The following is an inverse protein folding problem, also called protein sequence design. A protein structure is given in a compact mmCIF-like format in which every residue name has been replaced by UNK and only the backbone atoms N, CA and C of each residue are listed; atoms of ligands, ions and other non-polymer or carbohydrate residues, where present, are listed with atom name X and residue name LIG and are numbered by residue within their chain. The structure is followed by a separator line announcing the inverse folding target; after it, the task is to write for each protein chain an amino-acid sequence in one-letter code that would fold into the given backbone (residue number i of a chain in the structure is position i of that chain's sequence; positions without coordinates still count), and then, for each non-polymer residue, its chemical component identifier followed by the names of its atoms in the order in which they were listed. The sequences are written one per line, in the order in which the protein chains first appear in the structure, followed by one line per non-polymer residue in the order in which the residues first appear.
data_IF_204999481246
#
_entry.id   IF_204999481246
#
_cell.length_a   1.000
_cell.length_b   1.000
_cell.length_c   1.000
_cell.angle_alpha   90.00
_cell.angle_beta   90.00
_cell.angle_gamma   90.00
#
_symmetry.space_group_name_H-M   'P 1'
#
loop_
_entity.id
_entity.type
_entity.pdbx_description
1 polymer ?
#
# COMPACT_ATOMS: atom_id res chain seq x y z
N UNK A 1 -33.19 -9.43 -31.93
CA UNK A 1 -31.73 -8.66 -31.94
C UNK A 1 -31.30 -7.93 -30.20
N UNK A 2 -30.56 -8.14 -29.40
CA UNK A 2 -29.59 -7.82 -29.00
C UNK A 2 -28.57 -8.57 -28.22
N UNK A 3 -27.73 -7.48 -28.76
CA UNK A 3 -26.17 -8.48 -28.34
C UNK A 3 -25.99 -7.80 -26.80
N UNK A 4 -26.29 -8.81 -26.05
CA UNK A 4 -25.56 -9.05 -25.04
C UNK A 4 -23.84 -9.26 -25.19
N UNK A 5 -23.16 -8.43 -25.25
CA UNK A 5 -21.57 -8.84 -25.12
C UNK A 5 -21.16 -8.63 -23.85
N UNK A 6 -21.56 -9.37 -22.98
CA UNK A 6 -20.71 -9.64 -21.36
C UNK A 6 -19.54 -9.27 -21.38
N UNK A 7 -18.96 -8.43 -21.60
CA UNK A 7 -16.67 -8.03 -21.43
C UNK A 7 -16.74 -9.28 -20.69
N UNK A 8 -16.68 -10.37 -20.53
CA UNK A 8 -15.82 -11.17 -20.13
C UNK A 8 -14.48 -11.27 -19.91
N UNK A 9 -14.08 -9.93 -20.32
CA UNK A 9 -12.88 -9.78 -20.38
C UNK A 9 -11.78 -9.29 -18.75
N UNK A 10 -12.76 -8.59 -18.01
CA UNK A 10 -12.06 -7.71 -16.97
C UNK A 10 -12.04 -8.41 -15.70
N UNK A 11 -11.84 -9.47 -15.60
CA UNK A 11 -10.93 -10.23 -14.11
C UNK A 11 -9.48 -9.93 -14.01
N UNK A 12 -8.81 -10.10 -14.71
CA UNK A 12 -7.28 -10.51 -15.33
C UNK A 12 -6.55 -9.52 -14.92
N UNK A 13 -6.98 -8.23 -14.29
CA UNK A 13 -6.02 -6.95 -15.02
C UNK A 13 -5.45 -6.88 -13.36
N UNK A 14 -6.65 -6.67 -12.31
CA UNK A 14 -6.48 -6.44 -10.83
C UNK A 14 -5.60 -7.64 -10.58
N UNK A 15 -5.88 -9.02 -10.68
CA UNK A 15 -4.95 -10.11 -10.48
C UNK A 15 -3.37 -9.82 -11.06
N UNK A 16 -2.97 -9.53 -12.06
CA UNK A 16 -1.98 -9.36 -12.84
C UNK A 16 -1.24 -7.98 -11.77
N UNK A 17 -1.93 -6.89 -11.95
CA UNK A 17 -1.43 -6.02 -10.82
C UNK A 17 -1.44 -6.07 -9.36
N UNK A 18 -1.90 -6.87 -8.99
CA UNK A 18 -1.40 -7.74 -7.47
C UNK A 18 -0.06 -8.57 -7.82
N UNK A 19 -0.50 -9.13 -8.67
CA UNK A 19 1.12 -10.31 -9.23
C UNK A 19 2.17 -9.32 -8.82
N UNK A 20 1.98 -7.83 -9.62
CA UNK A 20 3.33 -7.54 -9.86
C UNK A 20 3.96 -6.90 -8.71
N UNK A 21 2.75 -6.66 -8.36
CA UNK A 21 3.06 -5.65 -6.82
C UNK A 21 3.42 -6.27 -6.33
N UNK A 22 3.07 -7.45 -5.86
CA UNK A 22 3.58 -8.66 -4.82
C UNK A 22 5.29 -8.93 -5.16
N UNK A 23 5.43 -9.06 -6.54
CA UNK A 23 6.69 -9.49 -6.85
C UNK A 23 7.97 -8.43 -6.42
N UNK A 24 7.16 -6.84 -6.44
CA UNK A 24 8.36 -5.54 -5.69
C UNK A 24 8.22 -5.99 -4.58
N UNK A 25 6.81 -5.90 -3.62
CA UNK A 25 7.04 -5.99 -2.93
C UNK A 25 7.89 -6.89 -1.63
N UNK A 26 7.71 -8.14 -2.46
CA UNK A 26 8.29 -9.51 -1.61
C UNK A 26 9.94 -9.68 -2.12
N UNK A 27 10.25 -8.80 -2.87
CA UNK A 27 12.11 -8.53 -3.75
C UNK A 27 12.59 -7.90 -3.49
N UNK A 28 12.05 -6.72 -3.52
CA UNK A 28 12.82 -5.50 -3.12
C UNK A 28 12.72 -4.47 -2.05
N UNK A 29 11.43 -4.41 -1.64
CA UNK A 29 11.42 -3.64 -0.63
C UNK A 29 11.73 -4.31 0.79
N UNK A 30 12.34 -3.32 1.55
CA UNK A 30 12.74 -3.25 3.30
C UNK A 30 11.72 -4.64 3.73
N UNK A 31 10.37 -4.41 3.37
CA UNK A 31 9.58 -5.00 4.22
C UNK A 31 9.68 -6.54 3.77
N UNK A 32 10.25 -7.43 2.50
CA UNK A 32 10.97 -8.12 2.53
C UNK A 32 11.94 -9.07 2.99
N UNK A 33 13.15 -8.31 2.78
CA UNK A 33 14.38 -8.36 3.55
C UNK A 33 14.69 -8.14 4.86
N UNK A 34 13.68 -7.33 5.47
CA UNK A 34 13.67 -7.32 6.99
C UNK A 34 13.32 -8.54 7.34
N UNK A 35 14.56 -9.26 8.12
CA UNK A 35 14.49 -10.39 9.03
C UNK A 35 13.53 -9.89 10.36
N UNK A 36 13.35 -8.63 10.24
CA UNK A 36 11.93 -8.38 11.55
C UNK A 36 10.65 -8.88 11.07
N UNK A 37 10.49 -8.99 9.67
CA UNK A 37 8.72 -9.10 9.30
C UNK A 37 8.39 -10.14 9.30
N UNK A 38 7.40 -10.30 10.36
CA UNK A 38 6.72 -11.76 10.33
C UNK A 38 4.77 -11.60 10.34
N UNK A 39 4.25 -12.59 10.38
CA UNK A 39 2.91 -12.60 9.80
C UNK A 39 2.71 -11.50 9.15
N UNK A 40 3.14 -12.36 7.40
CA UNK A 40 2.64 -11.81 6.50
C UNK A 40 1.16 -11.90 5.72
N UNK A 41 0.03 -11.02 5.69
CA UNK A 41 -1.34 -11.20 5.45
C UNK A 41 -1.66 -10.71 4.34
N UNK A 42 -2.28 -11.37 2.86
CA UNK A 42 -2.50 -10.45 2.29
C UNK A 42 -4.28 -10.89 1.92
N UNK A 43 -5.19 -10.07 1.59
CA UNK A 43 -6.70 -10.35 1.29
C UNK A 43 -6.85 -9.29 0.73
N UNK A 44 -8.36 -9.67 -0.14
CA UNK A 44 -9.21 -8.63 -0.96
C UNK A 44 -10.15 -8.08 0.03
N UNK A 45 -10.28 -6.89 -0.40
CA UNK A 45 -11.68 -6.22 0.89
C UNK A 45 -12.57 -6.82 -0.19
N UNK A 46 -13.67 -6.44 0.65
CA UNK A 46 -15.42 -6.47 0.10
C UNK A 46 -15.04 -5.43 0.21
N UNK A 47 -15.76 -5.41 -1.73
CA UNK A 47 -15.95 -4.33 -2.89
C UNK A 47 -14.66 -3.46 -3.73
N UNK A 48 -13.72 -4.98 -3.69
CA UNK A 48 -12.63 -4.78 -4.11
C UNK A 48 -10.97 -3.79 -3.57
N UNK A 49 -9.97 -4.36 -4.21
CA UNK A 49 -8.84 -3.43 -3.63
C UNK A 49 -8.40 -4.82 -2.88
N UNK A 50 -6.75 -4.50 -2.65
CA UNK A 50 -6.01 -5.48 -1.78
C UNK A 50 -5.30 -4.81 -0.76
N UNK A 51 -5.28 -5.95 0.82
CA UNK A 51 -4.89 -5.11 2.20
C UNK A 51 -3.36 -6.23 1.75
N UNK A 52 -2.41 -5.50 2.40
CA UNK A 52 -1.09 -5.93 2.65
C UNK A 52 -0.97 -5.89 4.09
N UNK A 53 -0.91 -6.63 4.88
CA UNK A 53 -0.96 -6.65 6.74
C UNK A 53 0.84 -7.11 6.83
N UNK A 54 1.21 -6.69 7.81
CA UNK A 54 2.53 -7.28 8.20
C UNK A 54 2.97 -7.49 9.64
N UNK A 55 3.66 -7.87 10.55
CA UNK A 55 3.73 -7.26 11.99
C UNK A 55 5.06 -7.25 11.98
N UNK A 56 5.48 -6.38 12.69
CA UNK A 56 7.28 -5.62 12.79
C UNK A 56 7.51 -5.81 11.54
N UNK A 57 9.20 -4.59 11.85
CA UNK A 57 9.87 -4.14 10.76
C UNK A 57 9.45 -3.14 10.23
N UNK A 58 9.53 -2.53 8.76
CA UNK A 58 9.31 -1.10 8.42
C UNK A 58 8.27 -0.70 8.37
N UNK A 59 7.67 0.65 8.55
CA UNK A 59 6.65 1.84 8.66
C UNK A 59 5.94 1.50 7.21
N UNK A 60 4.45 1.37 6.63
CA UNK A 60 3.89 1.81 5.25
C UNK A 60 4.85 2.95 4.80
N UNK A 61 4.97 3.77 5.31
CA UNK A 61 5.05 5.16 4.75
C UNK A 61 6.52 4.93 3.49
N UNK A 62 7.33 3.94 4.63
CA UNK A 62 8.50 3.66 4.04
C UNK A 62 8.99 2.84 2.88
N UNK A 63 7.89 1.55 2.91
CA UNK A 63 7.63 1.04 1.93
C UNK A 63 6.56 1.58 0.97
N UNK A 64 5.91 2.50 1.12
CA UNK A 64 5.31 3.60 -0.11
C UNK A 64 6.50 3.75 -1.23
N UNK A 65 6.77 4.54 -0.17
CA UNK A 65 8.30 5.50 -1.11
C UNK A 65 9.65 4.84 -1.51
N UNK A 66 9.80 3.59 -1.02
CA UNK A 66 10.52 2.19 -1.61
C UNK A 66 9.50 1.78 -3.27
N UNK A 67 8.35 1.58 -2.88
CA UNK A 67 7.94 1.30 -4.18
C UNK A 67 7.92 2.15 -5.28
N UNK A 68 7.54 3.66 -4.78
CA UNK A 68 7.56 4.97 -5.74
C UNK A 68 9.21 4.70 -6.29
N UNK A 69 10.32 4.87 -5.29
CA UNK A 69 11.68 4.74 -6.06
C UNK A 69 11.80 3.49 -6.98
N UNK A 70 11.14 2.46 -6.85
CA UNK A 70 11.33 1.55 -7.92
C UNK A 70 10.44 1.17 -9.09
N UNK A 71 9.50 2.13 -8.63
CA UNK A 71 8.86 2.38 -10.20
C UNK A 71 8.90 3.44 -11.20
N UNK A 72 10.07 4.58 -10.35
CA UNK A 72 10.70 5.07 -10.91
C UNK A 72 12.40 4.75 -11.57
N UNK A 73 12.71 3.78 -11.13
CA UNK A 73 13.79 3.16 -11.17
C UNK A 73 13.92 2.02 -12.99
N UNK A 74 14.39 2.60 -13.86
CA UNK A 74 14.75 1.89 -15.32
C UNK A 74 14.70 0.72 -15.31
N UNK A 75 15.77 0.51 -14.74
CA UNK A 75 15.99 -1.30 -14.32
C UNK A 75 14.59 -1.97 -13.70
N UNK A 76 13.77 -1.60 -13.00
CA UNK A 76 12.82 -1.84 -12.15
C UNK A 76 11.25 -1.84 -13.23
N UNK A 77 11.37 -1.06 -14.23
CA UNK A 77 10.38 -0.60 -14.57
C UNK A 77 9.44 -1.46 -15.55
N UNK A 78 10.13 -2.96 -15.71
CA UNK A 78 9.48 -4.30 -15.97
C UNK A 78 8.06 -4.33 -15.45
N UNK A 79 7.97 -4.02 -13.81
CA UNK A 79 6.83 -4.35 -13.24
C UNK A 79 5.95 -3.08 -12.74
N UNK A 80 6.52 -2.14 -12.62
CA UNK A 80 5.99 -0.71 -12.43
C UNK A 80 6.50 0.29 -13.08
N UNK A 81 5.78 1.02 -13.64
CA UNK A 81 5.99 2.18 -14.39
C UNK A 81 6.16 3.92 -13.56
N UNK A 82 7.05 4.82 -13.95
CA UNK A 82 6.73 5.83 -13.40
C UNK A 82 4.85 6.41 -13.52
N UNK A 83 4.19 6.51 -12.11
CA UNK A 83 3.04 7.03 -12.38
C UNK A 83 1.87 5.51 -12.17
N UNK A 84 2.47 4.91 -11.84
CA UNK A 84 1.66 3.44 -12.14
C UNK A 84 1.22 3.82 -10.62
N UNK A 85 1.72 4.47 -9.36
CA UNK A 85 1.33 4.56 -8.19
C UNK A 85 0.39 5.87 -7.86
N UNK A 86 -0.51 6.02 -7.44
CA UNK A 86 -1.39 7.04 -7.52
C UNK A 86 -2.46 6.89 -6.13
N UNK A 87 -3.02 8.40 -6.13
CA UNK A 87 -3.96 8.17 -4.99
C UNK A 87 -3.55 8.00 -3.47
N UNK A 88 -2.63 8.59 -3.36
CA UNK A 88 -1.89 8.09 -1.61
C UNK A 88 -2.73 9.51 -0.58
N UNK A 89 -3.47 8.31 0.38
CA UNK A 89 -3.72 8.42 1.23
C UNK A 89 -2.96 8.32 2.17
N UNK A 90 -2.09 9.04 2.79
CA UNK A 90 -1.13 9.39 3.82
C UNK A 90 -1.65 9.50 5.57
N UNK A 91 -2.86 10.03 5.58
CA UNK A 91 -3.71 10.46 6.30
C UNK A 91 -4.11 9.78 7.04
N UNK A 92 -4.68 8.20 6.53
CA UNK A 92 -5.06 6.99 7.31
C UNK A 92 -4.22 6.27 8.63
N UNK A 93 -4.89 6.58 9.93
CA UNK A 93 -3.74 6.40 11.46
C UNK A 93 -3.68 4.64 11.00
N UNK A 94 -2.34 4.17 10.97
CA UNK A 94 -1.75 2.98 11.02
C UNK A 94 -2.39 1.84 9.56
N UNK A 95 -2.75 2.75 9.02
CA UNK A 95 -2.61 2.23 7.18
C UNK A 95 -1.96 2.84 6.09
N UNK A 96 -1.75 3.14 5.29
CA UNK A 96 -1.32 3.55 3.81
C UNK A 96 -2.26 3.09 2.67
N UNK A 97 -3.21 3.93 2.26
CA UNK A 97 -4.03 4.04 0.81
C UNK A 97 -3.09 4.15 -0.23
N UNK A 98 -3.26 3.67 -1.32
CA UNK A 98 -3.25 4.02 -2.65
C UNK A 98 -3.51 3.01 -3.95
N UNK A 99 -3.57 3.56 -4.99
CA UNK A 99 -3.55 2.96 -6.07
C UNK A 99 -2.98 2.38 -7.34
N UNK A 100 -2.50 1.50 -7.79
CA UNK A 100 -1.39 0.60 -8.64
C UNK A 100 -2.69 0.52 -9.51
N UNK A 101 -2.11 1.43 -10.73
CA UNK A 101 -2.37 0.83 -12.27
C UNK A 101 -4.13 1.00 -12.35
N UNK A 102 -4.70 1.98 -11.18
CA UNK A 102 -6.37 2.06 -10.71
C UNK A 102 -6.87 1.06 -10.10
N UNK A 103 -5.93 0.14 -9.15
CA UNK A 103 -6.31 -0.75 -8.57
C UNK A 103 -5.60 -0.63 -7.17
N UNK A 104 -6.71 -0.35 -6.01
CA UNK A 104 -6.86 0.00 -4.52
C UNK A 104 -5.90 -1.08 -3.53
N UNK A 105 -4.81 -0.09 -2.95
CA UNK A 105 -3.84 -0.81 -2.36
C UNK A 105 -4.00 -0.18 -1.10
N UNK A 106 -3.91 -1.48 0.34
CA UNK A 106 -3.85 -0.72 1.78
C UNK A 106 -2.54 -1.43 2.27
N UNK A 107 -1.40 -0.91 2.78
CA UNK A 107 -0.54 -1.26 3.45
C UNK A 107 -1.10 -1.22 5.17
N UNK A 108 -1.04 -2.52 5.76
CA UNK A 108 -1.48 -2.14 7.21
C UNK A 108 -0.28 -2.96 8.12
N UNK A 109 0.79 -1.90 8.52
CA UNK A 109 1.54 -2.00 9.43
C UNK A 109 1.19 -2.70 10.64
N UNK A 110 1.39 -3.44 11.29
CA UNK A 110 1.42 -3.50 12.98
C UNK A 110 2.46 -3.76 13.75
N UNK A 111 2.60 -2.96 15.01
CA UNK A 111 3.98 -3.08 15.77
C UNK A 111 5.56 -2.72 15.09
N UNK A 112 5.46 -1.93 13.97
CA UNK A 112 6.90 -1.61 13.34
C UNK A 112 7.24 -0.50 13.93
N UNK A 113 8.48 -0.56 13.35
CA UNK A 113 9.62 0.19 14.19
C UNK A 113 9.43 1.42 13.68
N UNK A 114 9.46 2.82 14.52
CA UNK A 114 9.02 3.82 13.85
C UNK A 114 7.89 4.46 14.41
N UNK A 115 6.85 3.08 14.54
CA UNK A 115 5.18 3.95 14.98
C UNK A 115 5.29 5.45 16.25
N UNK A 116 6.86 4.98 16.70
CA UNK A 116 6.81 5.87 17.93
C UNK A 116 6.28 7.75 17.56
N UNK A 117 7.05 7.81 16.10
CA UNK A 117 7.04 9.31 16.07
C UNK A 117 6.20 9.95 15.39
N UNK A 118 4.72 8.55 14.41
CA UNK A 118 3.37 9.08 13.81
C UNK A 118 2.83 8.82 14.99
N UNK A 119 2.77 8.14 16.54
CA UNK A 119 2.23 8.39 17.65
C UNK A 119 2.20 9.01 18.64
N UNK A 120 2.98 9.96 18.36
CA UNK A 120 3.85 11.33 18.66
C UNK A 120 2.79 12.69 18.27
N UNK A 121 2.81 12.51 16.78
CA UNK A 121 2.76 13.40 15.84
C UNK A 121 0.90 13.10 16.29
N UNK A 122 0.06 12.07 15.65
CA UNK A 122 -1.09 12.05 16.43
C UNK A 122 -1.45 12.35 17.62
N UNK A 123 -0.70 12.38 19.02
CA UNK A 123 -0.92 12.74 19.97
C UNK A 123 -1.40 14.50 19.96
N UNK A 124 -0.10 15.03 19.07
CA UNK A 124 0.00 16.67 19.03
C UNK A 124 -1.41 16.94 18.23
N UNK A 125 -1.62 16.40 16.99
CA UNK A 125 -2.92 16.96 15.95
C UNK A 125 -4.17 16.50 16.98
N UNK A 126 -4.10 15.93 18.01
CA UNK A 126 -5.26 15.72 18.72
C UNK A 126 -5.29 16.61 19.76
N UNK A 127 -4.31 17.25 20.27
CA UNK A 127 -4.17 18.03 21.44
C UNK A 127 -4.42 19.09 20.77
N UNK A 128 -3.85 19.81 19.16
CA UNK A 128 -4.26 20.85 18.63
C UNK A 128 -5.89 21.33 18.38
N UNK A 129 -6.63 20.31 18.11
CA UNK A 129 -7.49 19.75 17.89
C UNK A 129 -8.46 20.13 19.09
N UNK A 130 -7.95 20.07 19.89
CA UNK A 130 -8.86 20.40 21.58
C UNK A 130 -8.78 21.36 22.07
N UNK A 131 -7.67 21.93 21.93
CA UNK A 131 -7.94 24.08 22.37
C UNK A 131 -8.36 24.69 21.55
N UNK A 132 -8.60 24.50 20.06
CA UNK A 132 -9.10 25.23 19.12
C UNK A 132 -10.71 25.04 19.59
N UNK A 133 -10.79 24.24 20.16
CA UNK A 133 -12.65 23.70 20.89
C UNK A 133 -12.68 24.71 22.43
N UNK A 134 -11.97 25.27 22.76
CA UNK A 134 -11.57 26.22 24.05
C UNK A 134 -12.10 27.46 23.62
#
# INVERSE_FOLDING_TARGET
MLAVTENLVAPARPYETLGRFLSLLLEQTSAASATTVTGLHIWEKYGGGCVVEWTAGPHAMQVLRELEMLADDDATTTRLSPGDITDVDEYCPGAVKFRVRGVQFELRPVDTVGVEAEREQLRNLIRECRDIRR
#
